data_IF_239758611482
#
_entry.id   IF_239758611482
#
_cell.length_a   1.000
_cell.length_b   1.000
_cell.length_c   1.000
_cell.angle_alpha   90.00
_cell.angle_beta   90.00
_cell.angle_gamma   90.00
#
_symmetry.space_group_name_H-M   'P 1'
#
loop_
_entity.id
_entity.type
_entity.pdbx_description
1 polymer ?
#
# COMPACT_ATOMS: atom_id res chain seq x y z
N UNK A 1 -4.18 9.80 26.77
CA UNK A 1 -2.94 9.06 26.12
C UNK A 1 -2.68 7.84 27.01
N UNK A 2 -3.29 6.70 26.84
CA UNK A 2 -3.80 5.63 27.96
C UNK A 2 -2.55 4.48 28.12
N UNK A 3 -1.12 5.19 28.79
CA UNK A 3 0.16 4.79 29.46
C UNK A 3 -0.46 3.72 30.46
N UNK A 4 -0.16 3.04 30.07
CA UNK A 4 0.33 1.16 30.70
C UNK A 4 -0.94 0.48 31.60
N UNK A 5 -2.25 0.47 30.69
CA UNK A 5 -2.75 -0.53 30.97
C UNK A 5 -2.36 -2.25 31.05
N UNK A 6 -1.66 -2.59 30.00
CA UNK A 6 -1.21 -3.59 29.51
C UNK A 6 0.13 -3.94 29.96
N UNK A 7 0.67 -4.67 31.02
CA UNK A 7 1.78 -5.04 31.56
C UNK A 7 2.17 -6.65 30.78
N UNK A 8 3.33 -6.33 29.72
CA UNK A 8 3.30 -7.68 28.44
C UNK A 8 4.75 -7.91 29.07
N UNK A 9 4.59 -8.27 30.31
CA UNK A 9 5.82 -9.18 30.51
C UNK A 9 5.56 -10.93 30.30
N UNK A 10 6.51 -11.33 28.99
CA UNK A 10 6.65 -12.68 28.46
C UNK A 10 5.49 -12.53 27.04
N UNK A 11 4.68 -11.48 27.26
CA UNK A 11 4.16 -11.01 25.43
C UNK A 11 5.20 -11.56 24.84
N UNK A 12 5.31 -12.44 23.56
CA UNK A 12 5.71 -12.24 22.37
C UNK A 12 5.83 -11.26 21.72
N UNK A 13 6.69 -10.65 21.58
CA UNK A 13 7.47 -9.15 20.26
C UNK A 13 7.18 -9.65 19.07
N UNK A 14 5.93 -9.21 18.00
CA UNK A 14 5.66 -9.43 16.70
C UNK A 14 6.97 -8.86 16.07
N UNK A 15 7.09 -9.88 15.13
CA UNK A 15 8.41 -10.07 14.42
C UNK A 15 7.69 -8.47 13.30
N UNK A 16 8.66 -7.44 12.83
CA UNK A 16 8.51 -6.63 11.79
C UNK A 16 7.77 -7.09 10.58
N UNK A 17 7.60 -7.90 10.27
CA UNK A 17 6.38 -8.78 9.45
C UNK A 17 4.90 -9.20 9.95
N UNK A 18 5.07 -9.49 11.12
CA UNK A 18 3.33 -9.39 12.03
C UNK A 18 3.23 -8.06 12.18
N UNK A 19 3.57 -7.25 12.84
CA UNK A 19 3.37 -5.81 12.62
C UNK A 19 2.97 -5.43 11.39
N UNK A 20 4.02 -5.32 10.39
CA UNK A 20 3.37 -4.60 9.24
C UNK A 20 1.80 -5.68 8.98
N UNK A 21 1.69 -7.02 8.78
CA UNK A 21 0.74 -7.60 8.07
C UNK A 21 -0.53 -7.38 9.06
N UNK A 22 -0.71 -6.74 10.66
CA UNK A 22 -1.78 -6.64 11.49
C UNK A 22 -1.63 -5.03 11.49
N UNK A 23 -0.63 -4.27 11.08
CA UNK A 23 -1.24 -2.91 10.48
C UNK A 23 -1.11 -2.41 9.32
N UNK A 24 -2.41 -3.53 8.31
CA UNK A 24 -2.94 -3.71 7.21
C UNK A 24 -1.38 -3.67 6.40
N UNK A 25 -0.59 -4.64 6.35
CA UNK A 25 0.73 -4.88 5.54
C UNK A 25 0.69 -5.33 4.13
N UNK A 26 0.78 -4.09 3.18
CA UNK A 26 0.37 -4.00 1.95
C UNK A 26 -1.36 -3.76 2.05
N UNK A 27 -1.98 -2.48 2.33
CA UNK A 27 -3.31 -2.16 1.95
C UNK A 27 -3.78 -2.49 0.88
N UNK A 28 -4.92 -2.89 0.86
CA UNK A 28 -5.82 -3.64 -0.09
C UNK A 28 -5.68 -2.76 -1.47
N UNK A 29 -4.62 -2.58 -1.97
CA UNK A 29 -4.32 -1.46 -3.06
C UNK A 29 -3.02 -2.52 -4.48
N UNK A 30 -4.55 -3.30 -5.36
CA UNK A 30 -3.85 -3.76 -6.37
C UNK A 30 -3.04 -2.36 -7.61
N UNK A 31 -1.70 -2.39 -7.81
CA UNK A 31 -0.84 -1.76 -8.49
C UNK A 31 -0.82 -2.21 -10.31
N UNK A 32 -1.25 -1.81 -11.29
CA UNK A 32 -0.83 -2.12 -12.47
C UNK A 32 -0.10 -1.34 -13.29
N UNK A 33 0.75 -1.34 -13.70
CA UNK A 33 1.28 -0.61 -14.98
C UNK A 33 1.11 -1.29 -16.36
N UNK A 34 0.42 -0.07 -17.23
CA UNK A 34 0.70 -0.23 -18.45
C UNK A 34 1.42 0.50 -19.47
N UNK A 35 1.62 0.25 -20.47
CA UNK A 35 2.20 1.17 -21.63
C UNK A 35 1.16 1.79 -22.30
N UNK A 36 1.09 3.15 -22.48
CA UNK A 36 0.04 4.05 -22.82
C UNK A 36 0.43 5.42 -22.87
N UNK A 37 -0.32 6.60 -23.47
CA UNK A 37 0.03 8.00 -23.66
C UNK A 37 -0.11 8.22 -22.41
N UNK A 38 0.72 9.70 -21.98
CA UNK A 38 0.56 10.66 -20.62
C UNK A 38 -1.63 10.71 -20.73
N UNK A 39 -1.74 11.27 -21.63
CA UNK A 39 -3.58 11.43 -21.69
C UNK A 39 -3.87 10.37 -21.49
N UNK A 40 -3.65 9.24 -21.95
CA UNK A 40 -4.82 8.09 -21.40
C UNK A 40 -4.65 7.76 -20.33
N UNK A 41 -2.92 7.65 -19.54
CA UNK A 41 -3.14 7.52 -18.25
C UNK A 41 -3.15 8.58 -16.87
N UNK A 42 -3.89 9.61 -17.46
CA UNK A 42 -4.38 10.59 -16.61
C UNK A 42 -5.86 10.61 -16.49
N UNK A 43 -6.79 10.02 -18.11
CA UNK A 43 -8.24 9.44 -17.86
C UNK A 43 -8.42 8.37 -16.94
N UNK A 44 -7.35 7.29 -16.47
CA UNK A 44 -7.29 6.61 -15.81
C UNK A 44 -6.93 6.84 -14.18
N UNK A 45 -7.01 7.82 -13.95
CA UNK A 45 -6.32 8.88 -12.81
C UNK A 45 -4.68 8.39 -12.08
N UNK A 46 -4.25 7.31 -13.48
CA UNK A 46 -2.82 7.10 -12.77
C UNK A 46 -1.65 7.96 -13.04
N UNK A 47 -0.21 7.70 -12.74
CA UNK A 47 0.86 8.26 -12.39
C UNK A 47 1.81 7.71 -13.81
N UNK A 48 1.88 8.78 -14.63
CA UNK A 48 2.69 8.54 -15.79
C UNK A 48 4.32 8.77 -15.37
N UNK A 49 5.40 7.55 -16.06
CA UNK A 49 6.34 7.92 -16.42
C UNK A 49 7.27 7.95 -17.71
N UNK A 50 7.33 9.26 -17.69
CA UNK A 50 7.98 9.42 -18.46
C UNK A 50 9.25 8.76 -19.90
N UNK A 51 9.99 8.48 -18.28
CA UNK A 51 11.06 7.70 -18.79
C UNK A 51 11.05 6.78 -19.14
N UNK A 52 9.72 5.76 -18.74
CA UNK A 52 9.84 4.78 -19.13
C UNK A 52 8.48 3.99 -20.40
N UNK A 53 7.83 4.93 -20.52
CA UNK A 53 6.48 5.08 -21.18
C UNK A 53 5.24 4.42 -20.50
N UNK A 54 5.64 4.37 -19.05
CA UNK A 54 4.43 3.62 -18.20
C UNK A 54 3.58 3.76 -17.51
N UNK A 55 2.44 4.27 -17.25
CA UNK A 55 1.40 4.31 -16.55
C UNK A 55 1.09 3.33 -15.20
N UNK A 56 1.18 4.09 -13.84
CA UNK A 56 0.90 3.41 -12.65
C UNK A 56 -0.86 3.77 -12.13
N UNK A 57 -1.16 2.74 -12.22
CA UNK A 57 -2.68 3.24 -11.49
C UNK A 57 -2.86 2.41 -10.54
N UNK A 58 -3.19 2.71 -9.41
CA UNK A 58 -3.46 2.01 -8.06
C UNK A 58 -5.15 2.05 -7.37
N UNK A 59 -5.73 0.70 -7.44
CA UNK A 59 -6.86 0.72 -7.57
C UNK A 59 -7.43 0.39 -5.59
N UNK A 60 -8.22 0.75 -4.94
CA UNK A 60 -8.46 0.04 -3.72
C UNK A 60 -9.56 -1.49 -3.65
N UNK A 61 -9.09 -2.53 -3.29
CA UNK A 61 -9.64 -3.58 -3.38
C UNK A 61 -10.67 -4.23 -2.18
N UNK A 62 -10.52 -3.19 -1.27
CA UNK A 62 -10.98 -3.63 -0.18
C UNK A 62 -12.67 -3.00 0.36
N UNK A 63 -13.09 -2.64 -0.89
CA UNK A 63 -14.63 -2.08 -1.08
C UNK A 63 -15.66 -3.11 -0.19
#
# INVERSE_FOLDING_TARGET
>A
MLKNILKLEGAQQLTKKEQKSINGGYGCIRTFYWTMTAAECADEGGIYNASTGKCRVSENICL
#
